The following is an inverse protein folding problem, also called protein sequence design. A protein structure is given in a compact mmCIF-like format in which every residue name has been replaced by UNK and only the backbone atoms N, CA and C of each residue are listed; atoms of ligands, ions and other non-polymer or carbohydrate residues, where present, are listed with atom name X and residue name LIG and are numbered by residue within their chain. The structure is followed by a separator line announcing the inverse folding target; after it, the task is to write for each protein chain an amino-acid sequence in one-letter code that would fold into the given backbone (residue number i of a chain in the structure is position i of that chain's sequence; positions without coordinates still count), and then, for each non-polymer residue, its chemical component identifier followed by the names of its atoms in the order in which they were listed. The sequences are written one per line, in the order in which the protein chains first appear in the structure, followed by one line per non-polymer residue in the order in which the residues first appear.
data_IF_244071259858
#
_entry.id   IF_244071259858
#
_cell.length_a   1.000
_cell.length_b   1.000
_cell.length_c   1.000
_cell.angle_alpha   90.00
_cell.angle_beta   90.00
_cell.angle_gamma   90.00
#
_symmetry.space_group_name_H-M   'P 1'
#
loop_
_entity.id
_entity.type
_entity.pdbx_description
1 polymer ?
#
# COMPACT_ATOMS: atom_id res chain seq x y z
N UNK A 1 -55.76 -21.54 -28.83
CA UNK A 1 -54.38 -21.73 -29.06
C UNK A 1 -53.52 -20.30 -29.37
N UNK A 2 -52.79 -20.15 -28.02
CA UNK A 2 -52.38 -18.74 -27.99
C UNK A 2 -51.04 -19.21 -28.24
N UNK A 3 -49.99 -18.87 -28.77
CA UNK A 3 -48.66 -18.87 -28.36
C UNK A 3 -48.29 -17.79 -27.37
N UNK A 4 -47.42 -18.35 -26.59
CA UNK A 4 -46.77 -18.04 -25.56
C UNK A 4 -45.30 -17.18 -25.94
N UNK A 5 -44.96 -16.35 -26.81
CA UNK A 5 -43.73 -16.03 -27.44
C UNK A 5 -42.67 -15.08 -25.63
N UNK A 6 -42.23 -16.04 -24.89
CA UNK A 6 -41.33 -15.52 -23.85
C UNK A 6 -40.14 -15.12 -24.65
N UNK A 7 -40.57 -13.38 -24.54
CA UNK A 7 -39.16 -13.05 -24.60
C UNK A 7 -37.79 -13.45 -24.04
N UNK A 8 -36.42 -14.37 -24.19
CA UNK A 8 -35.75 -14.12 -23.28
C UNK A 8 -34.66 -12.85 -23.45
N UNK A 9 -34.65 -12.05 -22.07
CA UNK A 9 -34.17 -10.94 -22.06
C UNK A 9 -32.66 -10.92 -21.37
N UNK A 10 -31.99 -11.43 -22.08
CA UNK A 10 -30.23 -11.61 -22.33
C UNK A 10 -30.21 -10.24 -21.46
N UNK A 11 -29.58 -10.50 -19.92
CA UNK A 11 -29.66 -9.36 -19.76
C UNK A 11 -27.65 -9.28 -19.75
N UNK A 12 -27.55 -8.81 -20.96
CA UNK A 12 -25.54 -8.72 -21.01
C UNK A 12 -25.45 -7.27 -20.23
N UNK A 13 -25.00 -7.33 -19.03
CA UNK A 13 -24.91 -6.79 -18.18
C UNK A 13 -23.30 -6.20 -18.71
N UNK A 14 -23.68 -5.38 -19.82
CA UNK A 14 -21.41 -4.40 -19.56
C UNK A 14 -21.48 -3.44 -18.34
N UNK A 15 -21.31 -4.17 -17.26
CA UNK A 15 -20.57 -3.53 -16.14
C UNK A 15 -19.38 -2.96 -17.03
N UNK A 16 -19.27 -1.64 -17.21
CA UNK A 16 -18.23 -1.23 -17.77
C UNK A 16 -17.58 -1.39 -16.03
N UNK A 17 -15.86 -1.54 -16.90
CA UNK A 17 -15.22 -2.32 -15.48
C UNK A 17 -14.53 -0.47 -14.93
N UNK A 18 -14.77 -0.11 -14.12
CA UNK A 18 -14.91 0.49 -13.42
C UNK A 18 -13.19 0.32 -12.83
N UNK A 19 -12.10 1.50 -13.29
CA UNK A 19 -10.93 1.40 -13.16
C UNK A 19 -10.29 2.36 -12.03
N UNK A 20 -9.61 1.84 -11.31
CA UNK A 20 -9.37 2.20 -9.93
C UNK A 20 -7.80 2.73 -9.56
N UNK A 21 -7.81 3.85 -9.26
CA UNK A 21 -6.34 4.70 -8.61
C UNK A 21 -6.27 4.49 -7.66
N UNK A 22 -4.54 3.32 -7.56
CA UNK A 22 -3.97 3.40 -6.11
C UNK A 22 -2.97 3.61 -6.20
N UNK A 23 -2.49 4.46 -4.76
CA UNK A 23 -1.20 4.95 -4.46
C UNK A 23 -1.23 4.35 -3.16
N UNK A 24 0.27 3.82 -3.01
CA UNK A 24 1.19 3.67 -1.63
C UNK A 24 2.33 4.22 -1.42
N UNK A 25 2.65 5.12 -0.88
CA UNK A 25 3.73 6.10 -0.34
C UNK A 25 4.38 5.48 1.13
N UNK A 26 5.70 4.83 0.29
CA UNK A 26 6.79 4.15 1.20
C UNK A 26 7.68 5.09 1.59
N UNK A 27 8.77 5.38 2.78
CA UNK A 27 9.20 5.93 2.80
C UNK A 27 10.44 5.82 1.94
N UNK A 28 11.64 4.54 2.25
CA UNK A 28 12.84 4.16 1.24
C UNK A 28 11.90 3.06 -0.04
N UNK A 29 13.07 2.83 -0.59
CA UNK A 29 12.43 2.20 -2.03
C UNK A 29 11.77 0.61 -1.71
N UNK A 30 11.97 -0.11 -0.89
CA UNK A 30 11.36 -0.99 -0.74
C UNK A 30 10.18 -1.45 -0.08
N UNK A 31 9.54 -0.21 0.76
CA UNK A 31 8.51 -0.69 1.85
C UNK A 31 7.13 -0.84 1.27
N UNK A 32 7.15 -0.02 -0.35
CA UNK A 32 6.10 -0.26 -0.61
C UNK A 32 5.69 -1.63 -1.66
N UNK A 33 6.46 -2.33 -2.03
CA UNK A 33 6.45 -3.79 -2.19
C UNK A 33 6.89 -4.50 -1.16
N UNK A 34 7.25 -4.02 -0.53
CA UNK A 34 7.24 -5.14 1.36
C UNK A 34 6.16 -5.25 1.93
N UNK A 35 5.13 -3.71 2.25
CA UNK A 35 4.12 -3.63 3.22
C UNK A 35 2.99 -3.78 2.65
N UNK A 36 2.93 -3.10 1.46
CA UNK A 36 1.97 -2.87 0.61
C UNK A 36 1.41 -3.90 -1.29
N UNK A 37 2.84 -4.34 -1.22
CA UNK A 37 3.08 -5.47 -2.38
C UNK A 37 2.17 -6.80 -2.69
N UNK A 38 1.27 -7.21 -1.80
CA UNK A 38 0.48 -8.30 -1.89
C UNK A 38 -0.67 -8.10 -2.53
N UNK A 39 -1.46 -6.52 -1.64
CA UNK A 39 -2.75 -5.92 -2.06
C UNK A 39 -2.67 -5.43 -3.47
N UNK A 40 -1.83 -4.21 -3.59
CA UNK A 40 -1.37 -4.14 -4.82
C UNK A 40 -1.78 -4.77 -6.25
N UNK A 41 -0.68 -6.26 -6.07
CA UNK A 41 -0.40 -7.04 -6.96
C UNK A 41 -2.16 -7.52 -7.04
N UNK A 42 -3.02 -7.85 -6.11
CA UNK A 42 -3.97 -8.48 -6.66
C UNK A 42 -4.55 -7.15 -7.34
N UNK A 43 -4.86 -6.46 -6.54
CA UNK A 43 -5.64 -4.86 -7.55
C UNK A 43 -5.22 -5.04 -8.85
N UNK A 44 -4.09 -4.90 -9.18
CA UNK A 44 -3.02 -4.92 -10.39
C UNK A 44 -3.75 -5.77 -11.64
N UNK A 45 -3.62 -6.87 -10.95
CA UNK A 45 -4.26 -8.37 -11.66
C UNK A 45 -5.62 -8.41 -11.83
N UNK A 46 -6.57 -6.92 -11.41
CA UNK A 46 -7.75 -6.58 -11.57
C UNK A 46 -8.21 -6.09 -12.43
N UNK A 47 -6.97 -5.16 -13.35
CA UNK A 47 -6.65 -3.87 -14.01
C UNK A 47 -6.67 -2.39 -13.33
N UNK A 48 -6.53 -2.67 -12.13
CA UNK A 48 -6.23 -1.23 -11.76
C UNK A 48 -5.07 -0.22 -11.73
N UNK A 49 -4.71 0.91 -11.87
CA UNK A 49 -3.85 1.35 -11.72
C UNK A 49 -3.18 1.27 -10.54
N UNK A 50 -1.66 1.00 -10.41
CA UNK A 50 -1.29 1.04 -8.86
C UNK A 50 -0.36 1.69 -9.13
N UNK A 51 0.26 2.96 -7.97
CA UNK A 51 1.30 3.99 -7.95
C UNK A 51 2.17 3.81 -6.75
N UNK A 52 3.24 3.32 -6.59
CA UNK A 52 3.79 3.42 -5.81
C UNK A 52 5.38 4.91 -5.56
N UNK A 53 5.56 5.00 -4.37
CA UNK A 53 6.10 6.36 -4.57
C UNK A 53 6.97 6.72 -3.36
N UNK A 54 8.12 6.61 -2.87
CA UNK A 54 9.43 6.88 -2.38
C UNK A 54 10.07 7.79 -2.06
N UNK A 55 9.55 9.24 -1.00
CA UNK A 55 9.91 10.32 -1.29
C UNK A 55 11.37 10.76 -0.29
N UNK A 56 11.76 9.41 0.25
CA UNK A 56 12.78 9.35 1.32
C UNK A 56 13.94 8.46 0.82
N UNK A 57 13.97 8.25 -0.52
CA UNK A 57 15.44 7.50 -1.21
C UNK A 57 16.51 8.11 -0.51
N UNK A 58 17.08 7.67 0.07
CA UNK A 58 18.50 8.67 0.76
C UNK A 58 19.89 7.87 0.22
N UNK A 59 20.82 8.00 0.46
CA UNK A 59 22.10 7.58 -0.24
C UNK A 59 22.78 7.92 1.13
N UNK A 60 22.35 6.92 2.05
CA UNK A 60 22.46 7.38 3.81
C UNK A 60 24.19 7.17 4.24
N UNK A 61 24.80 7.64 3.03
CA UNK A 61 26.35 7.32 2.96
C UNK A 61 26.89 8.53 2.64
N UNK A 62 27.68 9.07 2.71
CA UNK A 62 28.33 10.54 1.72
C UNK A 62 29.80 9.41 1.36
N UNK A 63 29.98 8.41 1.64
CA UNK A 63 30.44 7.00 0.82
C UNK A 63 30.09 6.63 -0.38
N UNK A 64 28.80 6.64 -0.33
CA UNK A 64 28.01 5.64 -1.53
C UNK A 64 28.27 6.86 -2.77
N UNK A 65 29.09 5.99 -3.69
CA UNK A 65 29.04 6.54 -5.11
C UNK A 65 27.93 6.62 -6.02
N UNK A 66 27.87 7.62 -6.96
CA UNK A 66 26.70 7.69 -7.81
C UNK A 66 26.17 6.72 -8.55
N UNK A 67 27.38 5.91 -8.77
CA UNK A 67 26.80 4.09 -9.55
C UNK A 67 26.09 3.33 -8.64
N UNK A 68 26.06 3.52 -7.76
CA UNK A 68 25.65 2.33 -6.41
C UNK A 68 24.37 3.35 -6.16
N UNK A 69 23.62 4.43 -5.72
CA UNK A 69 23.03 4.84 -5.37
C UNK A 69 22.16 5.02 -6.94
N UNK A 70 22.52 4.69 -8.72
CA UNK A 70 21.50 5.09 -9.57
C UNK A 70 21.31 3.05 -9.56
N UNK A 71 22.32 2.25 -9.34
CA UNK A 71 21.92 1.05 -9.26
C UNK A 71 20.69 0.76 -8.22
N UNK A 72 20.43 1.31 -7.40
CA UNK A 72 19.51 1.40 -6.62
C UNK A 72 18.43 1.23 -6.49
N UNK A 73 18.53 2.65 -7.43
CA UNK A 73 16.94 2.85 -7.95
C UNK A 73 16.36 2.20 -8.98
N UNK A 74 17.44 1.58 -9.24
CA UNK A 74 17.14 0.59 -11.04
C UNK A 74 16.12 -0.75 -10.40
N UNK A 75 17.11 -1.16 -9.09
CA UNK A 75 16.77 -2.89 -8.04
C UNK A 75 15.08 -2.10 -7.49
N UNK A 76 14.85 -0.73 -7.12
CA UNK A 76 13.43 -0.44 -7.00
C UNK A 76 12.40 -0.34 -8.37
N UNK A 77 12.96 0.11 -8.91
CA UNK A 77 11.97 -0.03 -10.51
C UNK A 77 11.67 -1.27 -10.57
N UNK A 78 12.74 -2.20 -10.25
CA UNK A 78 12.76 -3.85 -11.10
C UNK A 78 11.79 -4.18 -10.04
N UNK A 79 11.84 -3.88 -9.06
CA UNK A 79 10.95 -4.74 -8.07
C UNK A 79 9.39 -4.40 -7.87
N UNK A 80 9.14 -3.66 -8.53
CA UNK A 80 7.72 -2.68 -8.46
C UNK A 80 7.19 -3.54 -9.56
N UNK A 81 7.89 -4.01 -11.01
CA UNK A 81 7.06 -4.65 -12.27
C UNK A 81 6.62 -6.09 -11.80
N UNK A 82 7.09 -6.87 -11.17
CA UNK A 82 6.25 -8.39 -10.76
C UNK A 82 4.55 -7.92 -9.77
N UNK A 83 4.74 -6.91 -9.27
CA UNK A 83 3.14 -6.20 -9.02
C UNK A 83 2.81 -5.36 -9.59
N UNK A 84 2.53 -5.65 -10.76
CA UNK A 84 2.21 -4.65 -11.74
C UNK A 84 2.19 -3.27 -11.50
N UNK A 85 2.91 -3.06 -10.39
CA UNK A 85 2.98 -1.31 -10.26
C UNK A 85 4.16 -0.45 -11.02
N UNK A 86 3.55 1.01 -10.82
CA UNK A 86 4.38 2.30 -11.50
C UNK A 86 4.85 2.60 -10.16
N UNK A 87 6.19 2.99 -10.48
CA UNK A 87 7.08 3.69 -9.69
C UNK A 87 7.80 4.98 -9.85
N UNK A 88 7.54 5.95 -8.64
CA UNK A 88 8.21 7.39 -8.51
C UNK A 88 9.13 7.33 -7.16
N UNK A 89 10.23 7.35 -7.45
CA UNK A 89 11.10 7.64 -6.21
C UNK A 89 11.79 8.91 -6.65
N UNK A 90 11.96 9.30 -5.13
CA UNK A 90 11.83 11.12 -5.25
C UNK A 90 12.84 11.22 -4.37
N UNK A 91 14.03 11.71 -5.07
CA UNK A 91 15.39 12.13 -4.96
C UNK A 91 16.48 11.19 -5.85
N UNK A 92 18.10 10.85 -5.13
CA UNK A 92 18.36 10.60 -3.85
C UNK A 92 18.66 12.21 -2.87
N UNK A 93 18.39 11.65 -1.62
CA UNK A 93 18.85 13.00 -1.08
C UNK A 93 20.14 13.02 -0.09
N UNK A 94 20.88 13.84 -0.24
CA UNK A 94 22.22 13.50 0.35
C UNK A 94 21.69 13.90 2.08
N UNK A 95 20.49 13.92 2.64
CA UNK A 95 20.75 14.23 4.34
C UNK A 95 19.38 12.93 4.65
N UNK A 96 19.30 12.41 5.87
CA UNK A 96 18.02 11.79 6.36
C UNK A 96 17.34 12.90 6.54
N UNK A 97 15.79 12.90 6.41
CA UNK A 97 14.68 13.94 6.63
C UNK A 97 13.97 13.22 7.94
N UNK A 98 14.21 13.87 9.10
CA UNK A 98 13.49 13.64 10.52
C UNK A 98 12.56 14.79 10.63
N UNK A 99 11.83 15.17 9.54
CA UNK A 99 10.77 16.27 10.00
C UNK A 99 10.26 16.32 8.85
N UNK A 100 8.69 16.55 8.37
CA UNK A 100 7.91 17.01 7.02
C UNK A 100 8.37 18.37 7.03
N UNK A 101 9.64 18.76 5.53
CA UNK A 101 9.24 19.45 4.99
C UNK A 101 8.75 20.11 4.13
N UNK A 102 8.59 21.63 3.74
CA UNK A 102 7.67 21.51 2.39
C UNK A 102 7.61 21.09 1.22
N UNK A 103 8.97 21.03 0.76
CA UNK A 103 9.13 20.66 -0.09
C UNK A 103 8.97 19.15 -0.54
N UNK A 104 8.73 17.85 0.11
CA UNK A 104 8.48 16.81 0.16
C UNK A 104 6.72 17.01 0.27
N UNK A 105 6.15 17.40 1.26
CA UNK A 105 5.17 17.82 1.19
C UNK A 105 4.29 18.23 -0.33
N UNK A 106 4.87 19.05 -0.73
CA UNK A 106 4.52 19.79 -2.20
C UNK A 106 4.78 18.68 -3.06
N UNK A 107 6.30 18.14 -3.34
CA UNK A 107 6.25 16.75 -4.42
C UNK A 107 5.07 15.93 -4.18
N UNK A 108 4.50 15.61 -2.78
CA UNK A 108 3.60 14.45 -2.81
C UNK A 108 1.55 14.96 -3.03
N UNK A 109 2.04 16.25 -2.81
CA UNK A 109 0.09 16.87 -3.47
C UNK A 109 0.33 16.81 -4.98
N UNK A 110 1.46 17.23 -5.50
CA UNK A 110 1.67 17.50 -6.90
C UNK A 110 1.34 15.68 -7.38
N UNK A 111 1.68 15.02 -6.99
CA UNK A 111 2.11 13.43 -7.41
C UNK A 111 0.19 13.18 -6.98
N UNK A 112 -0.24 13.11 -6.23
CA UNK A 112 -1.68 13.36 -5.19
C UNK A 112 -2.64 13.98 -6.54
N UNK A 113 -2.51 14.97 -7.07
CA UNK A 113 -3.35 15.82 -7.58
C UNK A 113 -3.14 15.02 -9.56
N UNK A 114 -1.78 14.52 -9.57
CA UNK A 114 -1.73 14.65 -11.19
C UNK A 114 -2.55 13.36 -10.96
N UNK A 115 -2.05 12.51 -10.45
CA UNK A 115 -2.53 10.77 -10.20
C UNK A 115 -4.40 10.80 -10.15
N UNK A 116 -4.28 11.37 -8.72
CA UNK A 116 -6.00 11.27 -8.71
C UNK A 116 -6.22 9.80 -8.04
N UNK A 117 -5.02 9.55 -6.82
CA UNK A 117 -6.03 8.28 -6.12
C UNK A 117 -7.39 8.02 -5.65
N UNK A 118 -7.81 6.96 -5.86
CA UNK A 118 -9.27 6.68 -4.66
C UNK A 118 -9.06 6.49 -4.11
N UNK A 119 -7.74 5.43 -3.61
CA UNK A 119 -7.39 4.90 -2.43
C UNK A 119 -6.30 5.08 -2.22
N UNK A 120 -5.79 5.18 -0.99
CA UNK A 120 -4.30 5.26 -0.66
C UNK A 120 -3.66 4.53 0.85
N UNK A 121 -2.11 4.21 1.02
CA UNK A 121 -1.50 3.48 1.64
C UNK A 121 -0.48 4.19 2.09
N UNK A 122 -0.28 4.47 3.83
CA UNK A 122 0.53 5.34 3.70
C UNK A 122 0.91 4.63 5.23
N UNK A 123 2.57 5.15 5.62
CA UNK A 123 2.98 4.26 6.89
C UNK A 123 2.17 4.68 8.05
N UNK A 124 1.97 3.65 9.12
CA UNK A 124 1.67 3.74 10.35
C UNK A 124 2.44 5.27 11.11
N UNK A 125 2.30 6.35 11.44
CA UNK A 125 2.49 7.50 12.27
C UNK A 125 3.16 7.20 13.47
N UNK A 126 2.83 5.67 14.37
CA UNK A 126 3.70 5.77 15.40
C UNK A 126 4.76 4.68 15.23
N UNK A 127 5.89 4.66 14.48
CA UNK A 127 6.92 4.00 14.19
C UNK A 127 7.86 4.65 15.01
N UNK A 128 9.17 3.24 15.24
CA UNK A 128 10.24 3.35 16.07
C UNK A 128 11.29 4.32 14.91
N UNK A 129 10.99 4.06 13.40
CA UNK A 129 12.25 4.60 12.34
C UNK A 129 11.46 6.27 12.34
N UNK A 130 12.42 7.31 12.62
CA UNK A 130 12.12 8.59 12.50
C UNK A 130 11.69 8.98 10.95
N UNK A 131 12.14 8.07 9.74
CA UNK A 131 11.72 8.54 8.34
C UNK A 131 10.49 8.04 7.76
N UNK A 132 9.87 6.95 8.41
CA UNK A 132 8.63 6.31 8.70
C UNK A 132 7.68 7.24 9.30
N UNK A 133 7.78 7.81 10.20
CA UNK A 133 6.74 8.78 11.12
C UNK A 133 7.03 9.70 10.28
N UNK A 134 8.20 10.55 9.56
CA UNK A 134 7.88 12.14 9.16
C UNK A 134 7.22 11.46 7.47
N UNK A 135 7.41 10.37 6.63
CA UNK A 135 6.64 10.22 5.67
C UNK A 135 5.28 9.87 5.72
N UNK A 136 5.01 9.68 6.77
CA UNK A 136 3.29 9.43 7.57
C UNK A 136 2.98 10.39 7.85
N UNK A 137 2.97 11.95 8.26
CA UNK A 137 2.89 12.91 8.54
C UNK A 137 2.73 13.92 6.77
N UNK A 138 3.81 13.79 6.38
CA UNK A 138 3.97 14.53 5.06
C UNK A 138 2.78 13.92 4.26
N UNK A 139 2.89 13.16 4.15
CA UNK A 139 1.72 12.17 3.34
C UNK A 139 0.48 12.74 3.44
N UNK A 140 0.32 12.71 5.36
CA UNK A 140 -1.11 13.00 5.44
C UNK A 140 -1.31 14.35 5.80
N UNK A 141 -0.28 15.37 5.49
CA UNK A 141 -0.11 16.79 5.12
C UNK A 141 -0.72 16.73 3.26
N UNK A 142 0.03 16.30 3.08
CA UNK A 142 -0.11 16.66 1.46
C UNK A 142 -1.46 16.09 0.62
N UNK A 143 -1.90 14.89 1.52
CA UNK A 143 -3.31 14.62 1.45
C UNK A 143 -5.03 15.51 1.64
N UNK A 144 -4.50 16.38 2.90
CA UNK A 144 -5.64 17.30 3.12
C UNK A 144 -5.08 18.51 2.49
N UNK A 145 -4.02 18.69 1.49
CA UNK A 145 -3.98 19.76 0.72
C UNK A 145 -4.54 20.19 -0.40
N UNK A 146 -3.84 18.39 -1.09
CA UNK A 146 -4.39 18.33 -2.09
C UNK A 146 -6.10 18.28 -2.39
N UNK A 147 -6.50 18.05 -1.04
CA UNK A 147 -8.12 18.19 -0.92
C UNK A 147 -8.74 19.39 -1.39
N UNK A 148 -8.12 20.06 -0.42
CA UNK A 148 -8.43 21.59 -0.67
C UNK A 148 -7.87 22.04 -2.32
N UNK A 149 -7.27 21.49 -2.70
CA UNK A 149 -7.12 21.73 -4.39
C UNK A 149 -7.79 20.79 -5.40
N UNK A 150 -8.57 20.35 -4.76
CA UNK A 150 -9.69 19.25 -5.62
C UNK A 150 -9.80 17.61 -6.18
N UNK A 151 -8.52 17.62 -5.51
CA UNK A 151 -8.01 15.70 -5.50
C UNK A 151 -8.69 15.28 -3.83
N UNK A 152 -9.87 14.48 -4.47
CA UNK A 152 -10.96 13.60 -3.21
C UNK A 152 -10.18 12.20 -3.60
N UNK A 153 -9.64 11.60 -2.53
CA UNK A 153 -9.29 10.57 -1.84
C UNK A 153 -10.47 9.53 -1.34
N UNK A 154 -11.09 8.87 -1.77
CA UNK A 154 -11.87 7.85 -0.84
C UNK A 154 -11.61 7.08 0.24
N UNK A 155 -10.44 6.62 0.15
CA UNK A 155 -10.03 5.37 1.25
C UNK A 155 -8.58 5.68 1.18
N UNK A 156 -7.83 6.12 3.03
CA UNK A 156 -7.10 6.10 3.03
C UNK A 156 -6.64 5.24 4.54
N UNK A 157 -5.61 4.51 3.74
CA UNK A 157 -4.92 2.89 4.80
C UNK A 157 -3.50 3.51 5.80
N UNK A 158 -3.27 2.88 6.59
CA UNK A 158 -2.08 2.74 6.87
C UNK A 158 -1.36 1.61 7.00
N UNK A 159 -0.42 1.19 6.61
CA UNK A 159 0.62 -0.30 7.08
C UNK A 159 1.28 0.03 8.00
N UNK A 160 1.78 -1.07 9.01
CA UNK A 160 3.05 -1.54 9.39
C UNK A 160 4.50 -1.93 9.02
N UNK A 161 5.27 -1.17 9.29
CA UNK A 161 6.46 -1.62 8.85
C UNK A 161 6.40 -3.21 9.29
N UNK A 162 7.99 -3.58 8.59
CA UNK A 162 8.29 -4.75 8.83
C UNK A 162 8.52 -5.17 10.11
N UNK A 163 8.83 -6.55 10.50
CA UNK A 163 8.85 -7.07 11.60
C UNK A 163 9.95 -6.47 12.65
N UNK A 164 10.95 -5.98 12.31
CA UNK A 164 11.80 -5.78 12.53
C UNK A 164 12.09 -4.08 12.95
N UNK A 165 11.23 -3.57 12.53
CA UNK A 165 11.11 -1.83 12.47
C UNK A 165 9.72 -1.99 13.13
N UNK A 166 8.98 -2.90 13.83
CA UNK A 166 7.73 -2.61 14.46
C UNK A 166 7.33 -1.53 15.50
N UNK A 167 6.50 -0.85 15.02
CA UNK A 167 5.46 0.29 15.26
C UNK A 167 5.06 -0.14 16.41
N UNK A 168 5.03 1.13 17.25
CA UNK A 168 4.44 0.80 18.33
C UNK A 168 2.94 1.13 18.25
N UNK A 169 2.22 -0.04 19.07
CA UNK A 169 0.45 0.03 18.76
C UNK A 169 -0.14 -0.21 17.49
N UNK A 170 0.53 -1.10 16.65
CA UNK A 170 -0.30 -1.06 15.35
C UNK A 170 -1.44 -2.30 15.76
N UNK A 171 -2.56 -1.90 15.88
CA UNK A 171 -3.66 -2.81 15.86
C UNK A 171 -4.85 -2.72 14.76
N UNK A 172 -4.12 -3.83 13.73
CA UNK A 172 -4.94 -3.53 12.49
C UNK A 172 -6.41 -3.75 12.51
N UNK A 173 -7.10 -2.80 11.69
CA UNK A 173 -8.92 -3.15 11.45
C UNK A 173 -9.18 -4.25 10.56
N UNK A 174 -8.60 -4.43 9.55
CA UNK A 174 -8.57 -5.82 8.80
C UNK A 174 -7.36 -6.22 8.12
N UNK A 175 -7.37 -7.52 7.61
CA UNK A 175 -6.67 -7.68 6.80
C UNK A 175 -6.81 -8.26 5.05
N UNK A 176 -5.94 -8.30 4.25
CA UNK A 176 -6.05 -9.01 3.28
C UNK A 176 -5.20 -10.58 2.96
N UNK A 177 -5.94 -11.04 2.43
CA UNK A 177 -5.63 -13.12 2.17
C UNK A 177 -4.64 -12.75 0.79
N UNK A 178 -3.00 -12.52 0.78
CA UNK A 178 -2.26 -12.54 -0.46
C UNK A 178 -1.81 -13.82 -0.47
N UNK A 179 -2.04 -14.78 -0.14
CA UNK A 179 -1.56 -15.92 -0.27
C UNK A 179 -1.24 -16.70 -2.00
N UNK A 180 -1.92 -16.20 -2.65
CA UNK A 180 -2.00 -16.48 -4.25
C UNK A 180 -1.24 -15.36 -4.93
N UNK A 181 -0.59 -14.99 -4.24
CA UNK A 181 0.19 -13.47 -5.04
C UNK A 181 1.47 -13.59 -4.40
N UNK A 182 1.51 -14.24 -3.43
CA UNK A 182 3.03 -13.95 -2.84
C UNK A 182 4.23 -14.50 -3.12
N UNK A 183 3.87 -15.54 -4.59
CA UNK A 183 5.43 -15.62 -5.14
C UNK A 183 6.01 -14.34 -6.24
N UNK A 184 4.96 -13.53 -6.15
CA UNK A 184 5.14 -12.31 -7.31
C UNK A 184 5.91 -11.39 -6.24
N UNK A 185 5.43 -10.97 -4.68
CA UNK A 185 5.80 -10.63 -3.88
C UNK A 185 6.99 -10.81 -3.57
N UNK A 186 7.50 -12.53 -3.56
CA UNK A 186 8.68 -12.84 -3.33
C UNK A 186 9.44 -12.40 -4.64
N UNK A 187 9.27 -12.47 -5.93
CA UNK A 187 9.83 -11.87 -6.89
C UNK A 187 10.38 -10.35 -7.06
N UNK A 188 9.25 -9.60 -6.85
CA UNK A 188 9.68 -8.39 -6.58
C UNK A 188 10.97 -8.23 -5.18
N UNK A 189 10.54 -8.32 -4.05
CA UNK A 189 11.65 -8.23 -3.27
C UNK A 189 12.69 -8.63 -3.66
N UNK A 190 12.88 -9.54 -4.50
CA UNK A 190 14.18 -10.53 -5.07
C UNK A 190 14.90 -9.50 -5.63
N UNK A 191 14.32 -8.43 -6.03
CA UNK A 191 15.01 -7.62 -7.10
C UNK A 191 16.10 -6.47 -6.10
N UNK A 192 15.81 -6.44 -4.88
CA UNK A 192 16.89 -5.73 -4.00
C UNK A 192 17.92 -6.71 -3.76
N UNK A 193 18.26 -7.69 -4.63
CA UNK A 193 19.72 -8.46 -4.20
C UNK A 193 20.72 -8.03 -5.21
N UNK A 194 20.91 -6.74 -4.24
CA UNK A 194 22.79 -6.20 -4.03
C UNK A 194 23.50 -7.25 -3.67
N UNK A 195 24.69 -6.37 -3.53
CA UNK A 195 26.14 -7.26 -2.99
C UNK A 195 25.77 -7.71 -1.46
N UNK A 196 24.38 -7.24 -0.99
CA UNK A 196 24.24 -7.27 0.61
C UNK A 196 23.29 -8.39 0.66
N UNK A 197 23.18 -9.38 -0.25
CA UNK A 197 21.21 -10.35 0.03
C UNK A 197 20.55 -9.59 0.76
N UNK A 198 20.29 -8.23 0.63
CA UNK A 198 19.05 -7.66 1.15
C UNK A 198 17.79 -8.10 0.59
N UNK A 199 18.09 -8.86 -0.71
CA UNK A 199 16.51 -9.26 -1.18
C UNK A 199 15.67 -10.35 -0.70
N UNK A 200 17.05 -11.87 -0.05
CA UNK A 200 16.79 -12.53 0.52
C UNK A 200 16.32 -12.47 2.25
N UNK A 201 16.76 -11.10 2.57
CA UNK A 201 16.44 -10.82 4.21
C UNK A 201 14.88 -10.44 3.95
N UNK A 202 15.16 -9.92 3.41
CA UNK A 202 13.42 -8.89 2.67
C UNK A 202 12.12 -10.54 2.40
N UNK A 203 12.69 -11.13 1.68
CA UNK A 203 11.53 -12.44 1.43
C UNK A 203 11.49 -13.16 2.78
N UNK A 204 12.16 -13.63 3.46
CA UNK A 204 12.15 -14.19 5.11
C UNK A 204 11.56 -13.54 5.63
N UNK A 205 11.77 -11.95 5.61
CA UNK A 205 11.22 -11.37 7.07
C UNK A 205 9.26 -10.91 6.56
N UNK A 206 9.26 -11.15 5.03
CA UNK A 206 8.02 -10.94 4.69
C UNK A 206 6.91 -12.14 5.07
N UNK A 207 7.30 -13.15 4.45
CA UNK A 207 7.13 -14.51 4.86
C UNK A 207 6.75 -14.35 6.01
N UNK A 208 7.53 -14.20 7.06
CA UNK A 208 7.01 -14.44 8.78
C UNK A 208 6.28 -13.37 8.93
N UNK A 209 6.58 -12.26 8.70
CA UNK A 209 4.87 -11.62 9.04
C UNK A 209 3.83 -11.64 8.22
N UNK A 210 3.59 -11.73 6.91
CA UNK A 210 2.98 -12.57 5.60
C UNK A 210 2.12 -13.86 7.38
N UNK A 211 2.84 -14.99 7.33
CA UNK A 211 2.37 -15.94 8.31
C UNK A 211 1.26 -15.38 9.50
N UNK A 212 2.64 -14.66 10.08
CA UNK A 212 1.63 -14.31 11.41
C UNK A 212 0.42 -13.80 11.14
N UNK A 213 0.71 -12.83 10.56
CA UNK A 213 -0.64 -12.02 10.48
C UNK A 213 -1.80 -13.02 10.01
N UNK A 214 -1.58 -13.67 8.89
CA UNK A 214 -2.27 -14.82 8.39
C UNK A 214 -3.05 -15.41 9.71
N UNK A 215 -1.97 -16.15 10.27
CA UNK A 215 -2.81 -17.19 11.53
C UNK A 215 -3.83 -16.17 12.34
N UNK A 216 -3.72 -14.73 12.61
CA UNK A 216 -4.50 -13.99 13.01
C UNK A 216 -6.16 -13.63 12.52
N UNK A 217 -6.22 -13.66 11.72
CA UNK A 217 -7.16 -13.25 10.82
C UNK A 217 -8.28 -14.42 10.26
N UNK A 218 -9.73 -14.14 10.61
CA UNK A 218 -10.65 -15.27 10.25
C UNK A 218 -10.76 -16.46 9.08
N UNK A 219 -10.55 -17.37 9.15
CA UNK A 219 -10.09 -18.31 7.89
C UNK A 219 -8.68 -18.87 7.68
N UNK A 220 -7.74 -18.21 8.36
CA UNK A 220 -6.10 -18.13 8.70
C UNK A 220 -6.09 -18.66 7.51
N UNK A 221 -5.77 -17.53 6.47
CA UNK A 221 -4.86 -17.64 4.74
C UNK A 221 -3.52 -17.87 5.29
N UNK A 222 -2.91 -18.06 4.68
CA UNK A 222 -1.41 -18.88 5.00
C UNK A 222 -0.69 -17.31 5.07
N UNK A 223 -0.94 -16.41 3.92
CA UNK A 223 -0.45 -15.18 3.94
C UNK A 223 -1.57 -13.81 3.81
N UNK A 224 -1.14 -13.30 4.82
CA UNK A 224 -1.90 -11.90 4.85
C UNK A 224 -1.09 -10.84 5.11
N UNK A 225 -1.52 -9.44 4.72
CA UNK A 225 -1.35 -8.11 4.79
C UNK A 225 -2.08 -7.29 5.36
N UNK A 226 -1.99 -6.21 6.40
CA UNK A 226 -2.83 -5.94 7.48
C UNK A 226 -2.75 -4.52 7.36
N UNK A 227 -4.05 -3.91 7.60
CA UNK A 227 -4.59 -2.43 7.43
C UNK A 227 -5.05 -1.60 8.92
N UNK A 228 -4.64 -0.23 8.94
CA UNK A 228 -5.41 0.52 9.58
C UNK A 228 -6.43 1.39 9.16
N UNK A 229 -7.44 1.41 9.52
CA UNK A 229 -8.10 2.83 8.24
C UNK A 229 -7.46 4.22 8.93
N UNK A 230 -7.47 5.16 8.17
CA UNK A 230 -7.10 6.63 8.62
C UNK A 230 -8.69 7.60 8.01
N UNK A 231 -9.15 7.21 7.11
CA UNK A 231 -10.36 7.66 6.72
C UNK A 231 -10.95 7.07 6.07
N UNK A 232 -12.51 7.27 5.66
CA UNK A 232 -13.96 6.46 5.13
C UNK A 232 -14.31 7.31 4.53
N UNK A 233 -14.72 7.04 3.12
CA UNK A 233 -15.68 7.76 2.95
C UNK A 233 -16.91 8.08 3.65
N UNK A 234 -17.45 9.23 3.80
CA UNK A 234 -18.91 9.12 4.53
C UNK A 234 -19.88 8.33 3.64
N UNK A 235 -20.00 7.48 4.64
CA UNK A 235 -21.42 6.58 3.94
C UNK A 235 -21.29 5.30 4.48
N UNK A 236 -21.06 4.64 5.29
CA UNK A 236 -21.05 3.32 5.62
C UNK A 236 -20.10 2.38 4.58
N UNK A 237 -21.35 1.12 4.58
CA UNK A 237 -20.54 -0.43 4.43
C UNK A 237 -19.90 -0.29 3.20
N UNK A 238 -19.43 0.59 2.09
CA UNK A 238 -19.40 0.91 0.63
C UNK A 238 -17.87 0.88 0.43
N UNK A 239 -17.28 0.53 1.10
CA UNK A 239 -15.62 0.09 1.11
C UNK A 239 -14.91 -0.35 -0.49
N UNK A 240 -14.37 0.69 -1.31
CA UNK A 240 -13.95 0.06 -2.73
C UNK A 240 -13.06 -0.76 -2.82
N UNK A 241 -12.47 -0.58 -1.69
CA UNK A 241 -10.91 -1.63 -1.32
C UNK A 241 -11.48 -2.94 -1.04
N UNK A 242 -12.85 -3.58 0.00
CA UNK A 242 -13.37 -4.58 0.23
C UNK A 242 -14.04 -4.82 -0.91
N UNK A 243 -15.06 -4.00 -1.60
CA UNK A 243 -15.92 -4.74 -3.08
C UNK A 243 -14.88 -5.77 -3.74
N UNK A 244 -13.88 -4.77 -4.51
CA UNK A 244 -12.74 -5.15 -5.05
C UNK A 244 -12.21 -6.58 -4.87
N UNK A 245 -11.67 -6.92 -3.61
CA UNK A 245 -11.61 -8.20 -2.72
C UNK A 245 -12.14 -8.91 -2.27
N UNK A 246 -13.44 -9.32 -2.27
CA UNK A 246 -14.72 -9.83 -1.71
C UNK A 246 -13.58 -10.49 -0.64
N UNK A 247 -14.07 -11.77 -0.63
CA UNK A 247 -13.62 -12.44 0.24
C UNK A 247 -12.14 -12.68 0.86
N UNK A 248 -11.13 -12.11 0.25
CA UNK A 248 -9.83 -12.16 0.38
C UNK A 248 -9.78 -10.66 1.49
N UNK A 249 -10.78 -9.87 1.90
CA UNK A 249 -10.65 -8.71 2.86
C UNK A 249 -11.41 -9.35 3.91
N UNK A 250 -10.61 -9.33 4.91
CA UNK A 250 -10.77 -9.98 6.04
C UNK A 250 -11.13 -9.17 7.38
N UNK A 251 -12.20 -8.56 7.91
CA UNK A 251 -12.25 -7.61 9.27
C UNK A 251 -11.14 -8.31 10.47
N UNK A 252 -10.72 -7.60 11.40
CA UNK A 252 -9.59 -8.29 12.47
C UNK A 252 -10.93 -8.56 13.82
N UNK A 253 -10.91 -9.73 14.28
CA UNK A 253 -12.02 -10.06 14.95
C UNK A 253 -13.77 -9.51 14.74
N UNK A 254 -14.17 -10.93 14.63
CA UNK A 254 -15.70 -10.83 15.18
C UNK A 254 -15.61 -10.53 16.46
N UNK A 255 -15.66 -9.74 17.40
CA UNK A 255 -15.94 -9.82 19.00
C UNK A 255 -15.09 -9.34 19.66
N UNK A 256 -13.87 -9.08 19.75
CA UNK A 256 -13.17 -8.44 20.47
C UNK A 256 -12.39 -6.98 20.54
N UNK A 257 -13.06 -6.08 19.40
CA UNK A 257 -12.65 -4.91 19.18
C UNK A 257 -14.49 -4.24 18.77
N UNK A 258 -14.97 -3.64 19.82
CA UNK A 258 -16.36 -2.90 19.32
C UNK A 258 -16.09 -2.20 18.04
N UNK A 259 -17.15 -2.17 17.35
CA UNK A 259 -17.52 -1.55 16.39
C UNK A 259 -16.87 -0.47 16.59
N UNK A 260 -16.04 0.36 15.50
CA UNK A 260 -15.12 1.80 15.82
C UNK A 260 -16.09 2.97 16.75
N UNK A 261 -15.91 2.86 17.85
CA UNK A 261 -15.99 4.04 18.51
C UNK A 261 -14.92 5.03 18.67
N UNK A 262 -15.13 6.28 18.78
CA UNK A 262 -14.36 7.48 18.40
C UNK A 262 -13.70 7.23 19.59
N UNK A 263 -12.98 6.36 19.96
CA UNK A 263 -12.05 6.43 21.07
C UNK A 263 -10.55 6.85 20.94
N UNK A 264 -9.99 6.36 19.94
CA UNK A 264 -8.90 5.84 19.92
C UNK A 264 -8.03 6.84 18.70
N UNK A 265 -8.66 8.10 18.51
CA UNK A 265 -7.51 9.31 18.03
C UNK A 265 -7.10 10.22 18.83
#
# INVERSE_FOLDING_TARGET
MADSNTADILYLSGKETVMYKILAIGAHDDECEYDVGGVSTLLADMGNEVLFVNPACIIHNKEVDKTTAEKWKECAFEASKPLGAKKIVIGPRDTQIFEPNYEIITELEKIILDFKPNIVFIHWPKDNHAEHRMVAEASYKALCIAYVHGAFVHEIYAFEAGISQCTDYFAPHFGVDITSVMDKVNEGLGKFDTDTAKGEHLIKEKKMQALYRGMSLPGEPEYAEVYRIVKFPSGGDDFILRQLLGDKFKWYGTGMYPAMGSDYF
#
